data_IF_773425568334
#
_entry.id   IF_773425568334
#
_cell.length_a   1.000
_cell.length_b   1.000
_cell.length_c   1.000
_cell.angle_alpha   90.00
_cell.angle_beta   90.00
_cell.angle_gamma   90.00
#
_symmetry.space_group_name_H-M   'P 1'
#
loop_
_entity.id
_entity.type
_entity.pdbx_description
1 polymer ?
#
# COMPACT_ATOMS: atom_id res chain seq x y z
N UNK A 1 0.58 -1.57 -32.42
CA UNK A 1 1.82 -1.09 -32.50
C UNK A 1 2.80 -1.54 -31.66
N UNK A 2 3.59 -2.73 -31.72
CA UNK A 2 4.09 -3.82 -31.06
C UNK A 2 4.97 -2.63 -29.45
N UNK A 3 4.69 -3.28 -28.30
CA UNK A 3 5.21 -2.79 -27.47
C UNK A 3 6.47 -3.78 -27.03
N UNK A 4 7.48 -3.19 -27.82
CA UNK A 4 8.62 -3.90 -27.60
C UNK A 4 8.86 -4.39 -25.87
N UNK A 5 8.95 -6.24 -25.55
CA UNK A 5 9.69 -5.84 -24.62
C UNK A 5 11.11 -5.70 -24.36
N UNK A 6 10.68 -4.58 -23.39
CA UNK A 6 12.23 -3.85 -22.60
C UNK A 6 12.86 -5.04 -21.76
N UNK A 7 13.84 -5.76 -22.43
CA UNK A 7 14.59 -6.52 -21.96
C UNK A 7 15.61 -6.10 -20.77
N UNK A 8 15.41 -6.74 -19.42
CA UNK A 8 16.79 -5.53 -18.11
C UNK A 8 17.60 -6.23 -18.40
N UNK A 9 18.58 -5.39 -18.26
CA UNK A 9 19.74 -5.70 -17.99
C UNK A 9 20.42 -6.56 -16.90
N UNK A 10 20.76 -6.87 -15.96
CA UNK A 10 20.95 -7.54 -15.34
C UNK A 10 21.63 -6.33 -14.36
N UNK A 11 21.08 -6.11 -13.06
CA UNK A 11 21.73 -4.73 -12.37
C UNK A 11 22.36 -5.05 -10.92
N UNK A 12 24.11 -4.58 -10.55
CA UNK A 12 24.17 -5.57 -9.42
C UNK A 12 23.38 -4.74 -8.15
N UNK A 13 22.56 -3.68 -8.23
CA UNK A 13 22.05 -2.92 -7.33
C UNK A 13 20.28 -2.76 -7.32
N UNK A 14 19.26 -3.01 -6.80
CA UNK A 14 18.01 -2.63 -6.45
C UNK A 14 17.66 -0.74 -7.00
N UNK A 15 16.96 -1.17 -8.38
CA UNK A 15 16.40 0.32 -8.25
C UNK A 15 15.16 0.75 -7.49
N UNK A 16 14.68 1.81 -6.35
CA UNK A 16 13.92 2.37 -5.68
C UNK A 16 13.02 3.40 -6.50
N UNK A 17 12.13 3.60 -6.95
CA UNK A 17 11.36 5.19 -7.44
C UNK A 17 10.70 5.35 -6.39
N UNK A 18 10.97 7.01 -5.76
CA UNK A 18 10.77 7.31 -4.53
C UNK A 18 9.88 8.53 -5.33
N UNK A 19 9.47 8.97 -6.75
CA UNK A 19 8.59 9.91 -6.82
C UNK A 19 6.83 10.12 -5.88
N UNK A 20 6.89 9.11 -5.47
CA UNK A 20 5.65 9.19 -4.71
C UNK A 20 5.62 9.44 -2.71
N UNK A 21 7.24 9.34 -2.78
CA UNK A 21 7.61 9.12 -1.51
C UNK A 21 8.17 11.28 -1.14
N UNK A 22 7.85 12.00 -0.23
CA UNK A 22 8.35 12.78 -0.08
C UNK A 22 9.33 13.28 1.59
N UNK A 23 9.74 12.08 2.14
CA UNK A 23 10.16 11.76 3.12
C UNK A 23 11.33 11.38 3.04
N UNK A 24 12.86 12.64 2.74
CA UNK A 24 13.88 12.33 2.68
C UNK A 24 14.72 11.11 3.59
N UNK A 25 14.14 10.96 4.85
CA UNK A 25 14.54 9.82 5.75
C UNK A 25 14.60 8.15 4.47
N UNK A 26 13.58 8.12 4.06
CA UNK A 26 13.27 7.00 3.10
C UNK A 26 14.34 7.21 1.97
N UNK A 27 15.01 8.26 1.32
CA UNK A 27 16.18 8.23 0.51
C UNK A 27 17.26 7.74 1.31
N UNK A 28 17.47 8.04 2.39
CA UNK A 28 18.85 7.66 3.06
C UNK A 28 18.29 6.48 3.61
N UNK A 29 17.67 5.71 3.66
CA UNK A 29 18.13 4.36 4.28
C UNK A 29 18.03 3.85 3.06
N UNK A 30 17.30 3.79 1.41
CA UNK A 30 17.54 3.07 0.61
C UNK A 30 19.24 3.01 -0.14
N UNK A 31 19.82 4.47 0.29
CA UNK A 31 20.79 4.62 -0.22
C UNK A 31 22.04 4.12 0.90
N UNK A 32 21.52 4.02 2.01
CA UNK A 32 22.20 2.94 3.01
C UNK A 32 22.33 1.89 2.51
N UNK A 33 21.53 0.94 2.15
CA UNK A 33 21.20 -0.04 1.97
C UNK A 33 21.55 -0.47 0.87
N UNK A 34 22.76 0.44 -0.65
CA UNK A 34 23.14 0.10 -1.67
C UNK A 34 21.82 0.29 -2.82
N UNK A 35 20.75 0.74 -2.55
CA UNK A 35 20.14 0.96 -3.49
C UNK A 35 19.96 2.21 -4.32
N UNK A 36 19.77 1.97 -5.57
CA UNK A 36 19.47 2.93 -6.74
C UNK A 36 18.49 3.60 -6.55
N UNK A 37 18.14 5.32 -6.37
CA UNK A 37 17.18 5.53 -6.76
C UNK A 37 16.66 6.16 -8.19
N UNK A 38 15.88 6.13 -8.54
CA UNK A 38 15.25 6.36 -10.33
C UNK A 38 15.24 7.63 -10.14
N UNK A 39 15.47 8.63 -11.49
CA UNK A 39 15.45 9.62 -11.93
C UNK A 39 14.30 10.13 -12.50
N UNK A 40 13.40 8.92 -12.99
CA UNK A 40 12.07 9.26 -14.11
C UNK A 40 11.07 8.09 -13.28
N UNK A 41 10.08 8.29 -13.85
CA UNK A 41 8.95 7.54 -13.05
C UNK A 41 8.50 6.44 -13.82
N UNK A 42 9.26 6.38 -14.92
CA UNK A 42 9.09 5.55 -16.26
C UNK A 42 9.97 4.70 -16.14
N UNK A 43 11.44 4.62 -15.25
CA UNK A 43 12.14 4.05 -15.39
C UNK A 43 11.14 2.43 -14.61
N UNK A 44 12.45 1.88 -15.54
CA UNK A 44 12.11 -0.02 -14.80
C UNK A 44 12.66 -0.03 -13.53
N UNK A 45 12.04 0.20 -12.54
CA UNK A 45 12.39 -0.11 -11.27
C UNK A 45 12.21 -1.14 -10.48
N UNK A 46 12.36 -1.46 -9.88
CA UNK A 46 12.26 -3.06 -8.61
C UNK A 46 10.91 -2.66 -7.33
N UNK A 47 11.62 -1.60 -6.31
CA UNK A 47 10.66 -1.15 -5.60
C UNK A 47 10.01 0.25 -5.89
N UNK A 48 8.58 0.23 -5.85
CA UNK A 48 8.07 1.88 -5.64
C UNK A 48 7.46 2.22 -4.23
N UNK A 49 7.99 3.33 -3.95
CA UNK A 49 7.61 3.60 -2.12
C UNK A 49 6.80 4.88 -2.44
N UNK A 50 5.43 4.76 -1.70
CA UNK A 50 4.70 5.82 -1.64
C UNK A 50 3.97 6.17 -0.46
N UNK A 51 4.07 7.37 0.09
CA UNK A 51 3.45 7.48 1.20
C UNK A 51 2.29 7.54 1.46
N UNK A 52 1.01 7.43 0.08
CA UNK A 52 -0.13 7.59 0.08
C UNK A 52 -0.49 6.49 -0.41
N UNK A 53 -1.79 5.77 0.13
CA UNK A 53 -2.78 4.32 -0.48
C UNK A 53 -2.07 4.23 -1.91
N UNK A 54 -2.06 2.65 -2.24
CA UNK A 54 -1.80 2.92 -3.96
C UNK A 54 -3.30 1.86 -4.24
N UNK A 55 -3.59 2.48 -5.71
CA UNK A 55 -4.71 1.86 -6.21
C UNK A 55 -4.45 0.70 -6.64
N UNK A 56 -5.78 0.10 -6.74
CA UNK A 56 -5.81 -1.25 -7.64
C UNK A 56 -4.77 -1.47 -8.58
N UNK A 57 -5.33 -0.41 -9.70
CA UNK A 57 -5.09 -0.44 -11.27
C UNK A 57 -3.28 -0.24 -11.11
N UNK A 58 -2.50 0.26 -10.17
CA UNK A 58 -1.31 0.33 -10.09
C UNK A 58 -0.76 -0.80 -9.54
N UNK A 59 -1.48 -1.66 -8.72
CA UNK A 59 -0.98 -2.84 -7.99
C UNK A 59 -1.06 -4.19 -9.34
N UNK A 60 -2.55 -3.97 -9.94
CA UNK A 60 -2.72 -4.95 -10.99
C UNK A 60 -1.47 -5.26 -12.33
N UNK A 61 -1.10 -3.79 -12.29
CA UNK A 61 -0.15 -3.66 -13.75
C UNK A 61 1.82 -3.85 -13.04
N UNK A 62 1.92 -4.49 -12.15
CA UNK A 62 3.02 -4.98 -11.57
C UNK A 62 3.45 -5.77 -12.52
N UNK A 63 4.92 -6.00 -12.71
CA UNK A 63 5.44 -7.13 -13.03
C UNK A 63 5.60 -8.08 -11.69
N UNK A 64 6.35 -8.93 -11.94
CA UNK A 64 6.47 -10.15 -10.66
C UNK A 64 7.26 -9.75 -10.00
N UNK A 65 8.72 -8.84 -10.33
CA UNK A 65 9.55 -8.77 -9.53
C UNK A 65 9.25 -7.96 -8.88
N UNK A 66 8.34 -6.50 -9.61
CA UNK A 66 7.92 -5.38 -8.68
C UNK A 66 7.31 -5.40 -7.31
N UNK A 67 7.69 -4.45 -6.50
CA UNK A 67 7.49 -4.65 -5.02
C UNK A 67 6.78 -3.39 -4.80
N UNK A 68 5.78 -3.41 -3.81
CA UNK A 68 4.98 -1.86 -3.31
C UNK A 68 5.14 -1.90 -2.10
N UNK A 69 5.64 -0.70 -1.42
CA UNK A 69 5.01 -0.55 0.32
C UNK A 69 3.84 -0.87 0.96
N UNK A 70 2.20 -0.80 -0.46
CA UNK A 70 1.27 -0.86 -0.03
C UNK A 70 1.03 -2.39 -0.28
N UNK A 71 -0.40 -2.54 0.26
CA UNK A 71 -1.45 -3.64 0.30
C UNK A 71 -2.41 -3.17 -0.44
N UNK A 72 -2.74 -4.03 -1.41
CA UNK A 72 -4.32 -3.89 -2.00
C UNK A 72 -5.10 -4.50 -1.19
N UNK A 73 -6.44 -3.27 -0.65
CA UNK A 73 -7.64 -3.80 0.47
C UNK A 73 -7.47 -3.26 1.61
N UNK A 74 -5.81 -2.57 2.18
CA UNK A 74 -5.92 -2.43 3.09
C UNK A 74 -6.63 -1.20 4.32
N UNK A 75 -7.48 -0.29 3.22
CA UNK A 75 -8.04 0.51 3.74
C UNK A 75 -9.40 0.09 4.61
N UNK A 76 -9.45 -1.42 3.92
CA UNK A 76 -10.73 -2.10 4.77
C UNK A 76 -10.54 -1.67 6.29
N UNK A 77 -9.35 -1.94 6.68
CA UNK A 77 -8.82 -1.65 8.28
C UNK A 77 -8.50 -0.26 8.90
N UNK A 78 -7.79 0.48 7.86
CA UNK A 78 -7.46 2.21 7.90
C UNK A 78 -8.16 3.23 7.58
N UNK A 79 -9.64 2.76 7.15
CA UNK A 79 -10.59 3.68 7.16
C UNK A 79 -11.65 3.45 8.05
N UNK A 80 -11.97 4.39 9.11
CA UNK A 80 -12.52 4.14 10.58
C UNK A 80 -13.74 3.83 10.63
N UNK A 81 -14.46 3.94 9.08
CA UNK A 81 -16.06 3.10 9.00
C UNK A 81 -15.71 1.93 8.68
N UNK A 82 -14.83 2.06 7.39
CA UNK A 82 -15.05 0.13 6.89
C UNK A 82 -14.49 -0.34 8.05
N UNK A 83 -13.31 -0.14 9.17
CA UNK A 83 -12.96 -0.70 10.12
C UNK A 83 -14.07 -0.92 11.20
N UNK A 84 -14.50 -0.12 11.52
CA UNK A 84 -16.19 -0.41 12.55
C UNK A 84 -16.61 -0.87 12.19
N UNK A 85 -17.05 -1.43 10.85
CA UNK A 85 -18.19 -2.71 10.11
C UNK A 85 -17.61 -3.48 10.55
N UNK A 86 -16.33 -3.78 10.35
CA UNK A 86 -15.57 -4.98 10.29
C UNK A 86 -15.09 -5.83 11.90
N UNK A 87 -14.40 -4.39 12.42
CA UNK A 87 -14.77 -5.19 13.99
C UNK A 87 -16.20 -5.67 14.36
N UNK A 88 -17.11 -4.59 13.97
CA UNK A 88 -18.49 -4.69 14.75
C UNK A 88 -19.36 -6.29 14.29
N UNK A 89 -18.30 -6.99 13.22
CA UNK A 89 -18.87 -8.31 12.89
C UNK A 89 -17.96 -9.21 13.37
N UNK A 90 -16.82 -8.74 13.75
CA UNK A 90 -16.22 -9.65 14.50
C UNK A 90 -16.39 -10.06 15.86
N UNK A 91 -16.83 -8.39 16.56
CA UNK A 91 -17.13 -8.76 18.04
C UNK A 91 -18.23 -9.53 18.49
N UNK A 92 -19.15 -9.27 17.32
CA UNK A 92 -20.83 -10.16 17.46
C UNK A 92 -20.28 -11.70 16.86
N UNK A 93 -19.31 -12.30 16.35
CA UNK A 93 -19.00 -13.51 16.12
C UNK A 93 -17.89 -14.18 17.35
N UNK A 94 -17.02 -13.31 17.78
CA UNK A 94 -15.75 -13.82 18.79
C UNK A 94 -15.68 -12.39 19.49
N UNK A 95 -16.84 -12.76 20.51
CA UNK A 95 -17.06 -11.14 21.77
C UNK A 95 -15.82 -11.39 22.87
N UNK A 96 -15.36 -12.62 23.40
CA UNK A 96 -14.28 -12.82 24.38
C UNK A 96 -13.05 -12.09 23.35
N UNK A 97 -12.70 -12.24 22.10
CA UNK A 97 -11.36 -12.17 21.63
C UNK A 97 -11.34 -10.26 20.98
N UNK A 98 -12.72 -9.86 21.04
CA UNK A 98 -12.77 -8.06 20.35
C UNK A 98 -13.35 -7.61 21.55
N UNK A 99 -13.02 -7.78 22.80
CA UNK A 99 -13.42 -7.05 23.99
C UNK A 99 -12.65 -5.64 23.32
N UNK A 100 -11.82 -5.43 23.10
CA UNK A 100 -11.04 -4.51 22.86
C UNK A 100 -11.40 -3.36 21.88
N UNK A 101 -12.49 -3.82 21.17
CA UNK A 101 -13.17 -2.66 20.16
C UNK A 101 -14.53 -2.44 20.83
N UNK A 102 -13.84 -0.62 21.07
CA UNK A 102 -15.54 0.09 21.26
C UNK A 102 -16.51 0.04 20.32
N UNK A 103 -17.59 -0.97 20.87
CA UNK A 103 -18.83 -0.27 19.86
C UNK A 103 -19.22 1.15 19.45
N UNK A 104 -19.12 1.21 18.44
CA UNK A 104 -18.97 2.61 17.25
C UNK A 104 -19.87 2.24 16.26
N UNK A 105 -20.61 3.41 15.98
CA UNK A 105 -21.81 3.56 14.77
C UNK A 105 -21.07 4.39 13.61
N UNK A 106 -21.79 3.89 12.29
CA UNK A 106 -21.15 4.59 11.05
C UNK A 106 -22.46 5.27 10.63
N UNK A 107 -22.48 6.60 10.75
CA UNK A 107 -23.56 7.19 10.45
C UNK A 107 -23.31 7.82 9.12
N UNK A 108 -24.23 8.00 7.97
CA UNK A 108 -25.63 8.04 8.11
C UNK A 108 -26.21 6.73 8.59
N UNK A 109 -25.68 5.45 8.14
CA UNK A 109 -26.32 4.15 7.67
C UNK A 109 -26.87 3.42 9.12
N UNK A 110 -26.25 3.87 10.13
CA UNK A 110 -26.88 3.80 11.14
C UNK A 110 -27.07 4.44 12.25
N UNK A 111 -28.02 5.17 11.67
CA UNK A 111 -28.86 6.91 12.70
C UNK A 111 -29.87 6.09 13.26
N UNK A 112 -30.70 4.99 13.10
CA UNK A 112 -31.91 4.16 13.45
C UNK A 112 -30.81 3.80 14.90
N UNK A 113 -30.20 3.35 14.71
CA UNK A 113 -29.22 2.64 16.39
C UNK A 113 -28.87 3.37 17.28
N UNK A 114 -29.05 4.65 17.25
CA UNK A 114 -29.17 5.44 18.17
C UNK A 114 -29.95 5.65 19.63
#
# INVERSE_FOLDING_TARGET
MSSGKKSREVRDSLLVNLSACRYPLVREAAERLGYEVAEDESELWDLFWSDLSVSSDRVQRLLPFQRLNHFPGMLEICRKGALSRHMARMAARLPAEYRFYPPSLVLPDQLDDL
#
